data_IF_734895140918
#
_entry.id   IF_734895140918
#
_cell.length_a   1.000
_cell.length_b   1.000
_cell.length_c   1.000
_cell.angle_alpha   90.00
_cell.angle_beta   90.00
_cell.angle_gamma   90.00
#
_symmetry.space_group_name_H-M   'P 1'
#
loop_
_entity.id
_entity.type
_entity.pdbx_description
1 polymer ?
#
# COMPACT_ATOMS: atom_id res chain seq x y z
N UNK A 1 17.65 11.97 2.69
CA UNK A 1 17.06 11.49 1.80
C UNK A 1 17.82 12.15 0.51
N UNK A 2 18.28 13.50 0.44
CA UNK A 2 18.77 13.75 -1.38
C UNK A 2 20.28 13.80 -1.31
N UNK A 3 21.06 12.98 -0.19
CA UNK A 3 22.17 12.40 -0.47
C UNK A 3 22.08 11.02 -1.07
N UNK A 4 21.11 10.54 -0.65
CA UNK A 4 21.13 8.79 -1.47
C UNK A 4 20.49 8.84 -2.82
N UNK A 5 19.87 10.00 -3.29
CA UNK A 5 18.99 9.89 -4.33
C UNK A 5 20.22 10.46 -5.55
N UNK A 6 21.35 11.45 -5.12
CA UNK A 6 22.23 12.03 -5.97
C UNK A 6 22.97 10.75 -6.78
N UNK A 7 22.94 9.61 -5.29
CA UNK A 7 23.95 8.38 -5.29
C UNK A 7 23.10 7.56 -6.12
N UNK A 8 21.85 7.64 -6.90
CA UNK A 8 21.22 6.80 -7.27
C UNK A 8 21.36 7.59 -8.94
N UNK A 9 21.20 8.66 -8.87
CA UNK A 9 20.85 9.18 -9.99
C UNK A 9 22.65 9.61 -10.67
N UNK A 10 23.10 9.59 -10.31
CA UNK A 10 24.78 9.38 -10.58
C UNK A 10 25.00 7.83 -10.55
N UNK A 11 25.11 7.11 -10.14
CA UNK A 11 25.15 5.99 -10.64
C UNK A 11 24.35 5.28 -12.06
N UNK A 12 22.88 5.96 -12.17
CA UNK A 12 22.26 5.51 -13.29
C UNK A 12 22.86 6.35 -14.67
N UNK A 13 23.33 7.51 -14.18
CA UNK A 13 24.15 8.40 -15.66
C UNK A 13 25.61 7.54 -15.78
N UNK A 14 26.23 6.91 -14.91
CA UNK A 14 27.74 6.50 -14.50
C UNK A 14 27.49 4.85 -15.55
N UNK A 15 26.41 4.41 -15.21
CA UNK A 15 26.05 3.38 -15.58
C UNK A 15 26.13 3.87 -17.00
N UNK A 16 24.96 4.56 -17.92
CA UNK A 16 24.83 5.37 -19.06
C UNK A 16 26.09 5.14 -19.84
N UNK A 17 27.13 6.28 -18.87
CA UNK A 17 27.92 6.79 -19.18
C UNK A 17 29.16 5.63 -19.71
N UNK A 18 29.20 4.58 -18.82
CA UNK A 18 29.88 3.49 -19.67
C UNK A 18 29.31 2.72 -20.42
N UNK A 19 28.39 2.21 -20.90
CA UNK A 19 27.70 1.57 -22.01
C UNK A 19 27.79 2.70 -23.14
N UNK A 20 29.20 1.56 -23.98
CA UNK A 20 30.09 2.13 -24.78
C UNK A 20 28.92 2.14 -26.26
N UNK A 21 27.73 0.93 -26.07
CA UNK A 21 26.86 0.41 -27.22
C UNK A 21 26.10 1.51 -27.25
N UNK A 22 25.81 2.29 -25.97
CA UNK A 22 25.02 3.39 -26.10
C UNK A 22 25.02 4.78 -26.55
N UNK A 23 24.73 5.23 -27.93
CA UNK A 23 24.85 6.55 -28.64
C UNK A 23 24.15 7.94 -27.82
N UNK A 24 23.01 7.64 -27.07
CA UNK A 24 22.34 8.23 -26.68
C UNK A 24 22.31 8.47 -24.97
N UNK A 25 22.20 9.61 -24.56
CA UNK A 25 22.20 9.69 -23.18
C UNK A 25 20.63 10.14 -22.54
N UNK A 26 20.07 9.50 -21.39
CA UNK A 26 18.61 9.92 -21.49
C UNK A 26 18.53 10.89 -19.94
N UNK A 27 17.88 11.74 -19.67
CA UNK A 27 17.41 12.36 -18.24
C UNK A 27 16.85 11.27 -17.55
N UNK A 28 17.32 11.47 -15.97
CA UNK A 28 17.68 10.37 -14.99
C UNK A 28 16.29 11.73 -14.23
N UNK A 29 15.43 10.91 -13.87
CA UNK A 29 14.13 11.29 -12.73
C UNK A 29 13.80 10.27 -12.16
N UNK A 30 13.98 10.54 -10.31
CA UNK A 30 13.81 10.08 -9.35
C UNK A 30 12.59 10.49 -8.76
N UNK A 31 11.68 9.54 -8.31
CA UNK A 31 10.21 10.19 -7.51
C UNK A 31 10.43 9.34 -6.07
N UNK A 32 10.22 10.39 -5.40
CA UNK A 32 9.95 9.51 -3.77
C UNK A 32 8.95 9.79 -3.32
N UNK A 33 8.15 8.83 -3.03
CA UNK A 33 6.59 8.31 -3.17
C UNK A 33 6.68 8.43 -1.47
N UNK A 34 6.15 9.30 -0.65
CA UNK A 34 6.06 9.36 0.93
C UNK A 34 4.41 8.57 1.17
N UNK A 35 4.41 7.66 2.18
CA UNK A 35 3.26 7.07 2.44
C UNK A 35 2.96 7.40 4.03
N UNK A 36 3.95 8.07 4.56
CA UNK A 36 3.47 8.51 6.17
C UNK A 36 1.69 9.22 5.83
N UNK A 37 1.25 9.16 7.11
CA UNK A 37 0.04 9.35 7.28
C UNK A 37 -0.19 10.43 8.98
N UNK A 38 0.57 10.12 9.87
CA UNK A 38 0.49 11.38 11.15
C UNK A 38 1.22 12.67 10.65
N UNK A 39 2.18 12.36 9.77
CA UNK A 39 2.70 14.08 9.00
C UNK A 39 2.51 14.32 7.81
N UNK A 40 3.23 14.91 6.96
CA UNK A 40 3.91 15.21 5.59
C UNK A 40 5.25 15.13 5.78
N UNK A 41 6.01 15.12 4.62
CA UNK A 41 7.13 14.83 4.50
C UNK A 41 8.26 15.95 5.24
N UNK A 42 8.75 16.34 6.12
CA UNK A 42 9.60 16.98 6.92
C UNK A 42 10.69 17.12 6.80
N UNK A 43 11.77 16.00 6.47
CA UNK A 43 12.83 15.99 5.88
C UNK A 43 13.42 16.87 4.86
N UNK A 44 14.65 16.99 4.82
CA UNK A 44 15.60 17.79 3.92
C UNK A 44 15.19 17.36 2.05
N UNK A 45 14.55 18.26 1.40
CA UNK A 45 14.43 18.25 0.15
C UNK A 45 15.73 18.47 -0.82
N UNK A 46 16.23 19.18 0.05
CA UNK A 46 17.67 19.46 -0.96
C UNK A 46 18.89 19.30 -0.74
N UNK A 47 20.11 19.60 -1.08
CA UNK A 47 21.62 19.31 -0.36
C UNK A 47 21.78 20.82 0.37
N UNK A 48 21.27 21.69 0.22
CA UNK A 48 21.45 22.92 1.11
C UNK A 48 20.37 22.66 2.33
N UNK A 49 19.49 21.75 2.28
CA UNK A 49 18.85 21.89 3.42
C UNK A 49 19.64 20.42 4.47
N UNK A 50 20.21 19.66 3.72
CA UNK A 50 21.09 18.72 4.43
C UNK A 50 22.69 18.89 5.12
N UNK A 51 23.37 20.42 4.70
CA UNK A 51 24.65 20.89 5.46
C UNK A 51 24.48 22.62 4.86
N UNK A 52 25.03 23.03 5.95
CA UNK A 52 25.46 24.37 5.54
C UNK A 52 26.49 24.87 4.77
N UNK A 53 25.70 25.59 3.72
CA UNK A 53 26.94 26.07 2.84
C UNK A 53 27.26 27.37 2.94
N UNK A 54 28.80 28.12 3.22
CA UNK A 54 28.82 29.09 3.39
C UNK A 54 28.20 30.14 2.01
N UNK A 55 27.96 31.26 2.20
CA UNK A 55 27.26 31.93 0.78
C UNK A 55 28.31 32.22 -0.33
N UNK A 56 29.23 32.29 0.32
CA UNK A 56 30.76 32.45 -0.82
C UNK A 56 30.83 31.50 -1.53
N UNK A 57 30.54 29.94 -0.81
CA UNK A 57 30.49 28.74 -1.93
C UNK A 57 29.02 28.54 -2.63
N UNK A 58 28.07 28.97 -2.51
CA UNK A 58 27.22 28.84 -3.14
C UNK A 58 26.79 28.85 -4.71
N UNK A 59 27.91 29.50 -5.08
CA UNK A 59 28.04 29.44 -6.41
C UNK A 59 28.80 28.01 -7.25
N UNK A 60 29.24 27.15 -6.27
CA UNK A 60 30.19 26.23 -6.83
C UNK A 60 30.06 24.95 -6.29
N UNK A 61 28.21 24.96 -5.39
CA UNK A 61 28.26 24.07 -4.57
C UNK A 61 26.54 23.32 -5.64
N UNK A 62 26.66 22.53 -6.27
CA UNK A 62 24.73 22.66 -6.68
C UNK A 62 23.63 21.85 -5.32
N UNK A 63 22.96 22.82 -5.64
CA UNK A 63 21.70 22.13 -4.95
C UNK A 63 20.89 21.05 -5.54
N UNK A 64 21.30 19.85 -5.09
CA UNK A 64 21.02 18.91 -5.78
C UNK A 64 18.99 18.54 -5.23
N UNK A 65 18.45 18.71 -5.74
CA UNK A 65 16.82 18.96 -5.21
C UNK A 65 15.94 17.76 -5.78
N UNK A 66 15.19 17.66 -4.79
CA UNK A 66 13.99 16.00 -5.10
C UNK A 66 12.95 15.79 -4.64
N UNK A 67 12.29 14.90 -6.13
CA UNK A 67 11.06 15.15 -6.09
C UNK A 67 10.03 14.65 -4.92
N UNK A 68 9.68 15.02 -4.10
CA UNK A 68 8.77 14.33 -2.61
C UNK A 68 7.73 14.46 -2.68
N UNK A 69 6.54 12.84 -3.04
CA UNK A 69 5.10 13.09 -2.97
C UNK A 69 4.08 12.93 -1.83
N UNK A 70 3.47 13.30 -1.51
CA UNK A 70 2.64 13.05 0.26
C UNK A 70 1.98 12.23 -0.43
N UNK A 71 1.36 10.97 -0.35
CA UNK A 71 0.81 10.24 -1.55
C UNK A 71 -0.65 10.07 -0.70
N UNK A 72 -0.22 10.08 1.16
CA UNK A 72 -1.33 9.76 1.92
C UNK A 72 -2.09 11.32 1.72
N UNK A 73 -1.47 12.53 1.68
CA UNK A 73 -1.92 13.73 1.36
C UNK A 73 -2.72 13.81 0.13
N UNK A 74 -2.67 12.99 -0.97
CA UNK A 74 -3.43 13.54 -1.92
C UNK A 74 -4.70 13.78 -2.26
N UNK A 75 -5.48 14.86 -2.86
CA UNK A 75 -6.64 15.17 -2.60
C UNK A 75 -7.32 13.84 -3.94
N UNK A 76 -8.51 14.05 -3.73
CA UNK A 76 -9.27 12.99 -4.75
C UNK A 76 -9.52 13.18 -6.19
N UNK A 77 -9.14 14.80 -6.43
CA UNK A 77 -8.96 14.69 -8.00
C UNK A 77 -7.74 14.35 -8.21
N UNK A 78 -6.61 14.55 -7.72
CA UNK A 78 -5.07 13.68 -8.04
C UNK A 78 -5.34 12.27 -8.32
N UNK A 79 -5.82 11.83 -7.14
CA UNK A 79 -5.92 10.56 -7.08
C UNK A 79 -7.02 9.74 -8.25
N UNK A 80 -7.74 10.38 -8.77
CA UNK A 80 -8.70 10.05 -9.90
C UNK A 80 -7.51 10.36 -11.09
N UNK A 81 -6.70 10.92 -11.57
CA UNK A 81 -5.80 11.00 -12.59
C UNK A 81 -4.86 10.01 -12.49
N UNK A 82 -4.72 8.71 -11.48
CA UNK A 82 -4.20 7.43 -11.87
C UNK A 82 -4.88 7.03 -12.92
N UNK A 83 -4.04 5.96 -13.75
CA UNK A 83 -4.65 5.39 -14.88
C UNK A 83 -4.59 3.61 -14.78
N UNK A 84 -3.47 3.47 -13.74
CA UNK A 84 -3.03 2.61 -12.84
C UNK A 84 -3.99 2.05 -11.75
N UNK A 85 -3.74 0.91 -11.24
CA UNK A 85 -4.10 0.66 -10.02
C UNK A 85 -3.26 0.99 -8.55
N UNK A 86 -2.37 1.76 -8.91
CA UNK A 86 -2.02 2.62 -7.91
C UNK A 86 -2.71 3.91 -7.21
N UNK A 87 -4.04 3.91 -8.03
CA UNK A 87 -4.87 4.49 -7.73
C UNK A 87 -5.13 4.14 -6.05
N UNK A 88 -5.57 2.56 -6.02
CA UNK A 88 -6.09 1.95 -4.77
C UNK A 88 -5.09 2.13 -3.83
N UNK A 89 -3.76 1.99 -3.61
CA UNK A 89 -3.08 2.31 -2.86
C UNK A 89 -3.15 3.91 -2.27
N UNK A 90 -2.76 4.69 -3.49
CA UNK A 90 -3.10 6.30 -2.91
C UNK A 90 -4.41 6.38 -1.89
N UNK A 91 -5.42 5.73 -2.44
CA UNK A 91 -6.34 5.64 -1.90
C UNK A 91 -6.86 5.33 -0.32
N UNK A 92 -6.28 4.17 -0.55
CA UNK A 92 -5.99 3.39 0.84
C UNK A 92 -4.89 4.18 2.05
N UNK A 93 -3.94 4.95 1.79
CA UNK A 93 -3.21 5.97 2.28
C UNK A 93 -3.92 6.69 2.81
N UNK A 94 -4.60 7.51 1.72
CA UNK A 94 -5.51 8.71 2.34
C UNK A 94 -6.80 8.42 2.93
N UNK A 95 -7.64 7.39 2.65
CA UNK A 95 -8.12 6.81 3.87
C UNK A 95 -8.05 6.85 5.23
N UNK A 96 -6.56 6.13 5.61
CA UNK A 96 -6.07 5.96 6.66
C UNK A 96 -5.83 7.07 7.66
N UNK A 97 -4.89 7.95 6.65
CA UNK A 97 -4.44 9.58 7.15
C UNK A 97 -6.29 9.90 8.14
N UNK A 98 -7.15 9.86 6.77
CA UNK A 98 -8.52 10.49 7.04
C UNK A 98 -9.09 10.18 8.50
N UNK A 99 -8.41 8.81 9.30
CA UNK A 99 -9.16 8.07 10.22
C UNK A 99 -10.41 7.47 10.10
N UNK A 100 -10.69 7.30 8.29
CA UNK A 100 -12.01 6.54 8.01
C UNK A 100 -11.89 4.83 7.56
N UNK A 101 -13.22 4.63 7.25
CA UNK A 101 -13.43 3.01 6.84
C UNK A 101 -12.74 3.43 5.31
N UNK A 102 -11.59 2.13 4.90
CA UNK A 102 -11.44 1.73 3.63
C UNK A 102 -12.48 1.24 2.70
N UNK A 103 -13.26 2.20 2.14
CA UNK A 103 -14.18 1.53 1.13
C UNK A 103 -13.54 1.77 -0.75
N UNK A 104 -12.96 0.65 -1.01
CA UNK A 104 -12.77 0.51 -2.84
C UNK A 104 -13.57 0.78 -3.25
N UNK A 105 -13.22 1.55 -4.66
CA UNK A 105 -13.81 1.42 -5.74
C UNK A 105 -13.94 0.28 -6.34
N UNK A 106 -14.95 0.12 -7.53
CA UNK A 106 -15.08 -1.60 -8.42
C UNK A 106 -14.49 -1.57 -9.15
N UNK A 107 -13.95 -1.02 -9.27
CA UNK A 107 -12.84 -0.88 -10.70
C UNK A 107 -12.02 -2.20 -10.59
N UNK A 108 -11.41 -3.25 -11.80
CA UNK A 108 -11.08 -4.34 -11.80
C UNK A 108 -9.94 -3.76 -11.93
N UNK A 109 -8.59 -4.58 -11.52
CA UNK A 109 -7.39 -4.99 -10.82
C UNK A 109 -6.94 -5.35 -12.37
N UNK A 110 -5.86 -4.37 -13.00
CA UNK A 110 -4.88 -4.88 -13.86
C UNK A 110 -4.17 -5.84 -13.55
N UNK A 111 -3.41 -5.64 -12.35
CA UNK A 111 -2.07 -6.45 -11.68
C UNK A 111 -2.61 -6.77 -10.25
N UNK A 112 -3.33 -7.08 -9.95
CA UNK A 112 -3.92 -7.55 -8.58
C UNK A 112 -2.66 -8.03 -7.82
N UNK A 113 -2.05 -9.05 -8.18
CA UNK A 113 -1.30 -10.06 -7.33
C UNK A 113 0.23 -8.86 -7.33
N UNK A 114 0.46 -8.36 -8.01
CA UNK A 114 1.57 -7.15 -8.08
C UNK A 114 1.21 -6.04 -6.93
N UNK A 115 -0.22 -5.41 -6.96
CA UNK A 115 -0.73 -4.71 -5.92
C UNK A 115 -0.91 -5.17 -4.58
N UNK A 116 -1.31 -6.12 -4.16
CA UNK A 116 -1.09 -6.65 -3.01
C UNK A 116 0.12 -7.12 -2.89
N UNK A 117 1.11 -7.73 -3.43
CA UNK A 117 2.42 -7.61 -2.76
C UNK A 117 2.68 -5.84 -2.45
N UNK A 118 2.41 -5.13 -3.12
CA UNK A 118 2.68 -4.12 -2.89
C UNK A 118 2.25 -3.15 -1.69
N UNK A 119 0.90 -3.67 -1.49
CA UNK A 119 0.36 -3.53 -0.43
C UNK A 119 0.78 -3.95 1.25
N UNK A 120 1.52 -5.33 1.18
CA UNK A 120 1.82 -6.19 2.04
C UNK A 120 3.57 -5.19 2.17
N UNK A 121 4.07 -4.49 1.29
CA UNK A 121 5.48 -3.80 1.52
C UNK A 121 5.13 -2.77 2.03
N UNK A 122 4.04 -2.35 1.79
CA UNK A 122 4.11 -0.55 2.28
C UNK A 122 3.67 -0.71 3.45
N UNK A 123 2.55 -1.41 4.28
CA UNK A 123 1.86 -2.05 5.01
C UNK A 123 2.73 -2.62 6.54
N UNK A 124 3.05 -3.55 5.60
CA UNK A 124 3.68 -4.71 6.86
C UNK A 124 2.75 -5.78 6.95
N UNK A 125 1.36 -5.90 6.57
CA UNK A 125 -0.04 -6.68 6.90
C UNK A 125 0.16 -7.37 5.23
N UNK A 126 -0.09 -8.97 5.78
CA UNK A 126 -0.19 -9.77 4.74
C UNK A 126 -1.54 -10.17 4.58
N UNK A 127 -2.19 -9.93 5.04
CA UNK A 127 -3.78 -9.86 4.69
C UNK A 127 -4.31 -9.55 3.42
N UNK A 128 -4.02 -8.66 3.09
CA UNK A 128 -4.59 -8.31 1.30
C UNK A 128 -3.62 -10.14 0.58
N UNK A 129 -2.36 -9.58 0.47
CA UNK A 129 -2.23 -10.71 -0.35
C UNK A 129 -2.39 -12.44 0.38
N UNK A 130 -2.68 -12.76 1.46
CA UNK A 130 -3.42 -13.86 1.88
C UNK A 130 -4.88 -13.70 1.20
N UNK A 131 -5.61 -13.19 1.80
CA UNK A 131 -7.17 -12.85 0.82
C UNK A 131 -6.64 -13.19 -0.30
N UNK A 132 -5.70 -12.61 -1.23
CA UNK A 132 -6.03 -12.62 -2.56
C UNK A 132 -5.52 -13.93 -2.88
N UNK A 133 -4.49 -14.71 -2.47
CA UNK A 133 -4.10 -16.03 -2.82
C UNK A 133 -4.97 -17.40 -2.02
N UNK A 134 -5.62 -17.21 -0.92
CA UNK A 134 -6.56 -17.98 -0.43
C UNK A 134 -7.97 -17.83 -1.08
N UNK A 135 -7.91 -16.83 -2.06
CA UNK A 135 -9.73 -16.51 -3.21
C UNK A 135 -9.24 -17.20 -4.34
N UNK A 136 -8.19 -18.00 -4.76
CA UNK A 136 -8.10 -18.22 -5.80
C UNK A 136 -8.23 -17.07 -7.22
N UNK A 137 -7.80 -15.88 -6.75
CA UNK A 137 -8.33 -15.13 -7.21
C UNK A 137 -7.39 -14.80 -8.80
N UNK A 138 -6.23 -15.45 -8.44
CA UNK A 138 -4.90 -15.74 -9.88
C UNK A 138 -6.02 -16.05 -10.69
N UNK A 139 -6.95 -17.29 -10.76
CA UNK A 139 -7.20 -18.07 -11.47
C UNK A 139 -8.80 -17.24 -12.53
N UNK A 140 -9.48 -16.26 -11.54
CA UNK A 140 -10.42 -15.73 -11.89
C UNK A 140 -9.69 -14.15 -12.45
N UNK A 141 -10.44 -13.81 -13.81
CA UNK A 141 -10.70 -12.33 -13.98
C UNK A 141 -11.64 -11.58 -14.00
N UNK A 142 -11.06 -9.97 -13.65
CA UNK A 142 -12.67 -9.63 -13.18
C UNK A 142 -12.34 -9.19 -11.94
N UNK A 143 -11.24 -9.58 -10.88
CA UNK A 143 -10.94 -9.12 -9.74
C UNK A 143 -10.80 -7.75 -9.01
N UNK A 144 -11.82 -7.49 -8.16
CA UNK A 144 -11.91 -5.70 -7.59
C UNK A 144 -10.91 -5.86 -5.97
N UNK A 145 -10.96 -4.50 -5.91
CA UNK A 145 -10.26 -4.27 -4.73
C UNK A 145 -11.31 -4.58 -3.90
N UNK A 146 -12.72 -4.30 -4.05
CA UNK A 146 -14.04 -4.65 -2.96
C UNK A 146 -14.00 -6.05 -2.65
N UNK A 147 -13.28 -6.97 -3.72
CA UNK A 147 -13.47 -8.19 -3.67
C UNK A 147 -12.93 -9.08 -2.49
N UNK A 148 -11.24 -8.80 -2.99
CA UNK A 148 -9.92 -8.88 -1.61
C UNK A 148 -10.29 -8.22 -0.25
N UNK A 149 -11.28 -7.02 0.17
CA UNK A 149 -11.49 -6.29 1.15
C UNK A 149 -12.76 -7.48 1.54
N UNK A 150 -13.47 -7.60 1.01
CA UNK A 150 -14.98 -8.40 1.63
C UNK A 150 -14.38 -9.70 2.15
N UNK A 151 -13.44 -10.71 1.57
CA UNK A 151 -12.56 -11.27 2.05
C UNK A 151 -11.79 -11.09 3.17
N UNK A 152 -11.49 -10.03 3.01
CA UNK A 152 -10.51 -10.00 4.76
C UNK A 152 -11.62 -9.87 5.97
N UNK A 153 -12.34 -9.20 5.65
CA UNK A 153 -13.27 -8.78 6.43
C UNK A 153 -14.23 -10.36 6.63
N UNK A 154 -14.88 -10.74 5.99
CA UNK A 154 -15.12 -12.10 6.49
C UNK A 154 -13.89 -13.07 7.28
N UNK A 155 -12.91 -13.12 6.42
CA UNK A 155 -12.17 -14.14 7.20
C UNK A 155 -11.80 -13.57 8.78
N UNK A 156 -11.48 -12.02 9.14
CA UNK A 156 -11.96 -11.32 10.17
C UNK A 156 -12.95 -12.01 11.34
N UNK A 157 -13.65 -11.97 10.42
CA UNK A 157 -14.98 -12.37 11.29
C UNK A 157 -14.83 -14.30 11.50
N UNK A 158 -14.91 -15.01 10.95
CA UNK A 158 -14.57 -16.08 10.97
C UNK A 158 -14.09 -16.75 12.02
N UNK A 159 -12.58 -15.75 12.33
CA UNK A 159 -11.35 -16.06 12.64
C UNK A 159 -11.54 -15.46 14.13
N UNK A 160 -12.76 -14.51 14.66
CA UNK A 160 -13.76 -14.04 15.72
C UNK A 160 -14.39 -15.30 16.60
N UNK A 161 -15.28 -16.07 15.60
CA UNK A 161 -16.36 -16.68 15.76
C UNK A 161 -15.37 -17.83 16.55
N UNK A 162 -14.57 -18.45 15.53
CA UNK A 162 -14.04 -19.53 15.77
C UNK A 162 -12.80 -19.04 17.20
N UNK A 163 -12.10 -18.31 17.47
CA UNK A 163 -11.86 -17.72 18.97
C UNK A 163 -12.66 -17.98 19.81
N UNK A 164 -14.21 -17.04 19.79
CA UNK A 164 -15.25 -17.35 20.91
C UNK A 164 -15.45 -18.97 21.30
N UNK A 165 -15.90 -19.75 20.40
CA UNK A 165 -15.86 -20.99 19.99
C UNK A 165 -14.92 -21.91 20.71
N UNK A 166 -13.94 -21.83 20.36
CA UNK A 166 -12.45 -22.27 21.56
C UNK A 166 -12.10 -22.49 22.53
N UNK A 167 -12.82 -21.03 23.14
CA UNK A 167 -12.67 -21.01 24.38
C UNK A 167 -13.34 -21.25 25.37
N UNK A 168 -14.34 -22.26 24.56
CA UNK A 168 -15.37 -23.22 25.31
C UNK A 168 -16.43 -22.17 26.19
N UNK A 169 -16.54 -21.00 25.51
CA UNK A 169 -17.72 -19.77 26.42
C UNK A 169 -18.85 -19.73 25.77
N UNK A 170 -19.11 -19.84 25.07
CA UNK A 170 -20.34 -19.51 24.08
C UNK A 170 -21.09 -20.44 23.08
N UNK A 171 -22.49 -20.40 22.61
CA UNK A 171 -22.70 -21.38 21.98
C UNK A 171 -22.64 -20.36 20.96
N UNK A 172 -23.02 -20.67 19.73
CA UNK A 172 -23.14 -20.46 18.28
C UNK A 172 -24.62 -19.38 18.49
N UNK A 173 -25.54 -19.56 19.00
CA UNK A 173 -26.92 -18.69 19.57
C UNK A 173 -26.62 -17.90 20.02
N UNK A 174 -25.12 -17.61 21.35
CA UNK A 174 -25.43 -16.41 22.29
C UNK A 174 -24.10 -15.48 21.52
N UNK A 175 -23.55 -16.64 20.43
CA UNK A 175 -22.24 -15.61 19.52
C UNK A 175 -23.31 -14.94 18.57
N UNK A 176 -24.21 -15.09 17.94
CA UNK A 176 -25.17 -14.74 16.78
C UNK A 176 -25.37 -13.23 17.68
N UNK A 177 -26.08 -13.78 18.72
CA UNK A 177 -26.94 -12.25 19.78
C UNK A 177 -25.60 -11.47 19.95
N UNK A 178 -24.53 -11.78 20.23
CA UNK A 178 -23.66 -11.16 21.06
C UNK A 178 -23.21 -10.10 19.69
N UNK A 179 -22.89 -10.96 18.34
CA UNK A 179 -22.42 -10.23 17.20
C UNK A 179 -23.39 -9.31 16.39
N UNK A 180 -24.73 -9.51 16.90
CA UNK A 180 -26.15 -9.20 16.03
C UNK A 180 -26.20 -9.71 14.66
N UNK A 181 -25.81 -10.68 14.37
CA UNK A 181 -25.49 -11.79 13.21
C UNK A 181 -26.82 -12.50 13.40
N UNK A 182 -27.57 -13.35 12.03
CA UNK A 182 -27.91 -14.19 11.84
C UNK A 182 -27.59 -15.54 12.62
N UNK A 183 -28.40 -16.91 13.08
CA UNK A 183 -27.52 -17.94 13.70
C UNK A 183 -26.99 -18.79 12.66
N UNK A 184 -27.72 -18.49 11.41
CA UNK A 184 -27.60 -18.88 9.99
C UNK A 184 -26.43 -18.67 9.54
N UNK A 185 -26.05 -17.66 9.75
CA UNK A 185 -25.10 -16.69 8.71
C UNK A 185 -23.37 -17.09 10.04
N UNK A 186 -23.90 -17.21 11.18
CA UNK A 186 -23.10 -18.05 11.52
C UNK A 186 -22.36 -19.39 11.70
N UNK A 187 -23.35 -20.20 11.41
CA UNK A 187 -23.25 -21.57 11.19
C UNK A 187 -22.44 -21.73 9.99
N UNK A 188 -22.97 -21.23 8.93
CA UNK A 188 -22.01 -21.00 7.65
C UNK A 188 -20.81 -21.07 7.77
N UNK A 189 -20.53 -19.49 8.23
CA UNK A 189 -19.22 -19.48 8.79
C UNK A 189 -18.22 -20.77 9.87
N UNK A 190 -18.98 -21.07 10.37
CA UNK A 190 -18.18 -22.57 11.11
C UNK A 190 -17.85 -23.52 10.48
N UNK A 191 -18.84 -23.37 9.38
CA UNK A 191 -19.32 -24.99 8.30
C UNK A 191 -17.78 -24.85 7.20
N UNK A 192 -17.78 -23.54 6.79
CA UNK A 192 -16.64 -23.07 5.44
C UNK A 192 -15.16 -23.38 6.26
N UNK A 193 -15.01 -23.30 7.02
CA UNK A 193 -13.04 -23.85 7.76
C UNK A 193 -12.87 -24.80 8.62
N UNK A 194 -12.21 -26.05 8.20
CA UNK A 194 -12.08 -27.30 8.47
C UNK A 194 -11.53 -26.81 9.96
N UNK A 195 -11.82 -28.03 10.92
CA UNK A 195 -11.41 -27.73 12.48
C UNK A 195 -10.22 -28.55 12.11
N UNK A 196 -9.02 -27.55 12.28
CA UNK A 196 -7.32 -28.21 12.36
C UNK A 196 -7.38 -28.99 14.13
N UNK A 197 -7.46 -30.38 13.20
CA UNK A 197 -7.58 -30.99 14.46
C UNK A 197 -5.82 -31.69 14.49
#
# INVERSE_FOLDING_TARGET
MPLRIISYDGASYKQEFLDKSNTKRYPVATLVLYFGTDSKWTAPKSLYECFDVPKELKPFVSDYKINVFDIAWLDDETISLFKSDFKFVAKYFQTKRLNKDYIPTSGELLHADSLMKLFTALTGDNSFETAYDEGNFKNKGGVTMCDVVERIENRGKADIIRKMLDAKALTVEQIADILKLPVEEVKKITQMVPVLN
#
